data_IF_695039355984
#
_entry.id   IF_695039355984
#
_cell.length_a   1.000
_cell.length_b   1.000
_cell.length_c   1.000
_cell.angle_alpha   90.00
_cell.angle_beta   90.00
_cell.angle_gamma   90.00
#
_symmetry.space_group_name_H-M   'P 1'
#
loop_
_entity.id
_entity.type
_entity.pdbx_description
1 polymer ?
#
# COMPACT_ATOMS: atom_id res chain seq x y z
N UNK A 1 -8.29 13.37 -6.28
CA UNK A 1 -7.69 11.83 -6.70
C UNK A 1 -7.92 11.10 -5.97
N UNK A 2 -8.24 9.70 -6.86
CA UNK A 2 -8.96 8.47 -6.03
C UNK A 2 -8.00 7.79 -4.84
N UNK A 3 -8.79 8.11 -4.20
CA UNK A 3 -8.32 7.51 -2.65
C UNK A 3 -8.59 5.82 -2.70
N UNK A 4 -7.94 4.77 -1.95
CA UNK A 4 -8.11 3.59 -1.61
C UNK A 4 -9.11 3.42 -0.47
N UNK A 5 -10.13 2.28 -0.73
CA UNK A 5 -10.87 1.90 -0.19
C UNK A 5 -9.96 1.03 0.94
N UNK A 6 -10.45 0.81 2.26
CA UNK A 6 -9.89 0.37 3.54
C UNK A 6 -9.30 -2.08 2.81
N UNK A 7 -10.52 -2.09 2.19
CA UNK A 7 -10.11 -3.60 1.62
C UNK A 7 -9.02 -3.39 0.54
N UNK A 8 -8.92 -2.38 -0.52
CA UNK A 8 -8.48 -2.01 -1.53
C UNK A 8 -6.54 -1.88 -0.84
N UNK A 9 -6.80 -1.08 0.15
CA UNK A 9 -5.55 -1.24 1.08
C UNK A 9 -4.79 -2.46 1.43
N UNK A 10 -5.54 -3.36 2.20
CA UNK A 10 -5.01 -4.77 2.28
C UNK A 10 -5.06 -5.33 1.34
N UNK A 11 -5.69 -5.39 0.21
CA UNK A 11 -5.23 -6.03 -1.15
C UNK A 11 -3.38 -5.23 -1.64
N UNK A 12 -3.16 -3.92 -1.55
CA UNK A 12 -2.23 -3.31 -1.52
C UNK A 12 -1.00 -4.45 -0.86
N UNK A 13 -1.29 -3.90 0.48
CA UNK A 13 -0.47 -4.66 1.18
C UNK A 13 0.16 -5.77 0.92
N UNK A 14 -0.90 -6.99 1.06
CA UNK A 14 -0.27 -8.02 0.73
C UNK A 14 0.16 -8.56 -0.45
N UNK A 15 -0.02 -7.33 -1.85
CA UNK A 15 0.49 -8.01 -2.81
C UNK A 15 2.14 -7.20 -2.76
N UNK A 16 1.87 -5.77 -2.02
CA UNK A 16 3.78 -5.57 -2.28
C UNK A 16 4.48 -5.53 -1.36
N UNK A 17 3.66 -5.80 0.48
CA UNK A 17 5.12 -6.24 1.62
C UNK A 17 4.48 -7.59 1.93
N UNK A 18 3.76 -7.56 2.14
CA UNK A 18 3.36 -9.18 3.13
C UNK A 18 2.04 -9.74 2.44
N UNK A 19 2.36 -11.08 2.16
CA UNK A 19 0.83 -11.75 1.78
C UNK A 19 0.62 -12.56 2.44
N UNK A 20 1.33 -12.84 4.10
CA UNK A 20 0.97 -13.44 4.84
C UNK A 20 -0.30 -12.52 5.75
N UNK A 21 0.09 -11.45 5.71
CA UNK A 21 -0.31 -10.62 6.67
C UNK A 21 -2.46 -10.56 7.02
N UNK A 22 -3.00 -11.13 8.14
CA UNK A 22 -3.75 -11.21 8.28
C UNK A 22 -4.74 -10.16 8.79
N UNK A 23 -5.97 -10.20 9.00
CA UNK A 23 -7.12 -9.09 9.35
C UNK A 23 -7.11 -8.92 10.79
N UNK A 24 -6.55 -10.07 11.74
CA UNK A 24 -6.20 -10.02 12.70
C UNK A 24 -5.12 -9.07 13.84
N UNK A 25 -4.76 -8.36 13.05
CA UNK A 25 -3.65 -7.31 13.17
C UNK A 25 -4.79 -5.92 13.79
N UNK A 26 -6.00 -5.75 13.89
CA UNK A 26 -6.57 -4.72 14.03
C UNK A 26 -7.05 -4.04 13.59
N UNK A 27 -8.16 -3.45 13.87
CA UNK A 27 -8.54 -2.24 12.98
C UNK A 27 -7.60 -0.86 12.66
N UNK A 28 -7.23 -0.74 14.12
CA UNK A 28 -6.22 0.70 14.56
C UNK A 28 -4.94 0.67 13.46
N UNK A 29 -4.32 -0.31 13.38
CA UNK A 29 -3.13 -0.96 12.24
C UNK A 29 -3.62 -0.60 11.07
N UNK A 30 -4.74 -1.43 10.80
CA UNK A 30 -5.27 -1.19 9.44
C UNK A 30 -5.36 0.30 8.72
N UNK A 31 -5.59 1.24 9.75
CA UNK A 31 -6.14 2.42 9.95
C UNK A 31 -4.54 3.45 9.48
N UNK A 32 -3.48 2.78 9.94
CA UNK A 32 -2.13 3.52 9.79
C UNK A 32 -2.17 3.02 9.03
N UNK A 33 -1.45 1.98 8.42
CA UNK A 33 -1.23 1.51 7.10
C UNK A 33 -1.92 1.95 5.82
N UNK A 34 -3.54 2.05 6.08
CA UNK A 34 -4.40 3.09 5.25
C UNK A 34 -4.06 4.20 5.15
N UNK A 35 -3.50 5.27 6.03
CA UNK A 35 -3.02 6.55 5.83
C UNK A 35 -1.54 6.61 5.08
N UNK A 36 -0.57 5.56 5.32
CA UNK A 36 0.71 5.69 4.88
C UNK A 36 0.45 5.45 3.08
N UNK A 37 -0.08 4.46 2.84
CA UNK A 37 -0.41 3.68 1.82
C UNK A 37 -0.62 4.69 0.59
N UNK A 38 -2.02 5.72 1.74
CA UNK A 38 -2.42 6.43 0.49
C UNK A 38 -1.29 7.80 0.49
N UNK A 39 -0.56 7.93 1.40
CA UNK A 39 0.42 8.81 1.50
C UNK A 39 1.47 8.85 0.27
N UNK A 40 2.04 7.14 -0.07
CA UNK A 40 3.29 6.24 -0.77
C UNK A 40 1.88 6.95 -2.00
N UNK A 41 0.54 6.91 -2.37
CA UNK A 41 0.13 6.84 -3.62
C UNK A 41 -0.03 7.97 -3.97
N UNK A 42 0.04 9.34 -2.97
CA UNK A 42 -0.41 10.88 -3.16
C UNK A 42 1.25 11.70 -3.45
N UNK A 43 2.58 10.92 -2.86
CA UNK A 43 3.83 11.34 -3.08
C UNK A 43 3.66 11.75 -4.73
N UNK A 44 4.29 12.72 -5.13
CA UNK A 44 4.59 13.44 -5.85
C UNK A 44 6.17 12.65 -6.49
N UNK A 45 6.49 11.86 -5.96
CA UNK A 45 7.99 10.85 -7.05
C UNK A 45 8.15 10.00 -5.75
N UNK A 46 9.20 9.03 -6.05
CA UNK A 46 9.47 7.81 -5.60
C UNK A 46 10.14 7.99 -4.16
N UNK A 47 11.03 9.64 -4.49
CA UNK A 47 11.94 9.86 -3.26
C UNK A 47 10.75 10.25 -2.15
N UNK A 48 9.69 10.80 -2.51
CA UNK A 48 8.63 11.16 -1.29
C UNK A 48 7.86 10.31 -0.70
N UNK A 49 8.18 9.53 -1.92
CA UNK A 49 7.47 8.21 -1.54
C UNK A 49 8.05 7.03 -0.59
N UNK A 50 9.38 6.95 -0.99
CA UNK A 50 10.12 6.17 -0.06
C UNK A 50 10.39 6.93 1.48
N UNK A 51 10.33 8.08 1.36
CA UNK A 51 10.35 8.89 2.72
C UNK A 51 9.22 8.54 3.93
N UNK A 52 7.92 8.52 3.30
CA UNK A 52 6.35 8.22 3.71
C UNK A 52 6.70 6.38 4.65
N UNK A 53 7.59 5.90 3.89
CA UNK A 53 7.38 4.33 4.62
C UNK A 53 8.90 4.00 5.04
N UNK A 54 9.78 5.20 4.93
CA UNK A 54 11.47 4.60 5.72
C UNK A 54 11.48 4.42 6.90
N UNK A 55 10.73 4.71 7.86
CA UNK A 55 10.14 4.26 9.02
C UNK A 55 9.90 3.13 9.50
N UNK A 56 9.20 2.28 8.55
CA UNK A 56 8.66 1.06 8.97
C UNK A 56 9.80 -0.34 9.38
N UNK A 57 11.00 0.28 8.72
CA UNK A 57 11.96 -0.94 9.24
C UNK A 57 13.21 0.08 9.42
N UNK A 58 13.75 0.16 10.68
CA UNK A 58 14.85 0.92 11.24
C UNK A 58 16.01 0.73 10.26
N UNK A 59 16.13 -0.62 9.96
CA UNK A 59 17.33 -1.24 8.81
C UNK A 59 16.30 -2.19 8.10
N UNK A 60 16.23 -1.84 6.43
CA UNK A 60 15.61 -2.48 5.58
C UNK A 60 16.55 -3.71 4.84
N UNK A 61 17.47 -3.48 5.41
CA UNK A 61 18.55 -5.01 5.02
C UNK A 61 18.55 -5.83 5.07
N UNK A 62 17.70 -5.59 6.70
CA UNK A 62 17.25 -7.17 7.73
C UNK A 62 16.08 -7.77 7.29
N UNK A 63 15.43 -6.99 6.25
CA UNK A 63 14.50 -7.31 5.71
C UNK A 63 14.47 -8.30 4.02
N UNK A 64 15.67 -7.95 3.94
CA UNK A 64 16.23 -8.20 2.27
C UNK A 64 15.67 -7.27 1.75
N UNK A 65 15.40 -6.26 1.74
CA UNK A 65 14.60 -5.07 0.97
C UNK A 65 15.27 -3.19 1.21
N UNK A 66 14.79 -2.49 0.16
CA UNK A 66 14.71 -0.82 0.44
C UNK A 66 13.56 -0.44 0.77
N UNK A 67 13.46 0.85 1.55
CA UNK A 67 11.97 1.23 1.15
C UNK A 67 11.70 1.88 -0.07
N UNK A 68 12.76 2.32 -0.84
CA UNK A 68 12.43 2.53 -2.18
C UNK A 68 11.92 1.57 -3.13
N UNK A 69 12.20 0.03 -3.22
CA UNK A 69 11.48 -0.69 -4.06
C UNK A 69 10.46 -1.21 -3.44
N UNK A 70 10.15 -0.83 -2.11
CA UNK A 70 8.65 -1.00 -1.39
C UNK A 70 8.15 0.05 -1.67
N UNK A 71 8.45 1.21 -2.21
CA UNK A 71 7.93 2.50 -2.44
C UNK A 71 6.91 2.45 -3.72
N UNK A 72 8.21 1.80 -4.29
CA UNK A 72 7.77 1.06 -6.14
C UNK A 72 6.41 0.38 -6.29
N UNK A 73 6.43 -0.66 -5.83
CA UNK A 73 5.85 -2.12 -5.92
C UNK A 73 4.57 -1.79 -4.83
N UNK A 74 4.41 -0.83 -3.72
CA UNK A 74 2.86 0.00 -3.37
C UNK A 74 2.53 0.61 -4.47
N UNK A 75 3.13 1.65 -5.16
CA UNK A 75 2.56 2.62 -5.96
C UNK A 75 1.86 1.64 -7.08
N UNK A 76 2.62 0.55 -7.82
CA UNK A 76 1.48 -0.32 -8.67
C UNK A 76 1.02 -1.02 -8.44
N UNK A 77 1.22 -1.36 -7.24
CA UNK A 77 0.01 -2.40 -6.62
C UNK A 77 -1.27 -1.31 -6.43
N UNK A 78 -1.51 0.04 -5.90
CA UNK A 78 -2.24 0.88 -6.02
C UNK A 78 -2.94 1.12 -7.32
N UNK A 79 -2.11 1.67 -8.44
CA UNK A 79 -2.34 1.83 -9.84
C UNK A 79 -3.06 0.78 -10.11
N UNK A 80 -2.63 -0.65 -9.68
CA UNK A 80 -3.51 -1.97 -10.46
C UNK A 80 -4.77 -2.11 -9.60
N UNK A 81 -4.96 -1.96 -8.28
CA UNK A 81 -6.24 -1.95 -7.71
C UNK A 81 -7.37 -0.59 -8.19
N UNK A 82 -6.65 0.48 -8.29
CA UNK A 82 -7.39 1.60 -8.76
C UNK A 82 -7.94 1.42 -10.47
N UNK A 83 -7.25 0.84 -11.06
CA UNK A 83 -7.63 -0.11 -12.55
C UNK A 83 -8.64 -0.72 -12.99
N UNK A 84 -8.40 -1.67 -11.61
CA UNK A 84 -9.38 -3.26 -11.33
C UNK A 84 -10.52 -2.42 -10.68
N UNK A 85 -10.51 -1.80 -10.00
CA UNK A 85 -11.69 -0.81 -9.30
C UNK A 85 -12.86 -0.58 -9.74
N UNK A 86 -12.01 0.20 -11.18
CA UNK A 86 -13.09 0.80 -11.83
C UNK A 86 -14.04 -0.19 -12.96
N UNK A 87 -13.47 -1.91 -12.96
CA UNK A 87 -14.01 -2.78 -13.60
C UNK A 87 -15.19 -3.89 -12.65
N UNK A 88 -15.23 -3.32 -11.75
CA UNK A 88 -15.77 -3.96 -10.31
C UNK A 88 -17.17 -3.36 -9.76
N UNK A 89 -17.67 -2.33 -10.38
CA UNK A 89 -18.59 -1.42 -10.02
C UNK A 89 -19.96 -2.03 -10.49
N UNK A 90 -19.75 -2.75 -11.85
CA UNK A 90 -20.55 -3.20 -12.61
C UNK A 90 -21.12 -4.33 -12.88
N UNK A 91 -20.70 -5.45 -12.05
CA UNK A 91 -20.89 -6.63 -11.93
C UNK A 91 -21.17 -6.52 -10.38
N UNK A 92 -22.77 -6.15 -9.72
CA UNK A 92 -23.64 -6.23 -9.01
C UNK A 92 -25.17 -5.87 -9.49
N UNK A 93 -25.14 -7.12 -10.32
CA UNK A 93 -27.30 -7.10 -10.40
C UNK A 93 -27.62 -8.45 -9.91
#
# INVERSE_FOLDING_TARGET
MASLTLDQTKAVYRQAVDAGVRDSEGADWWTNVHRELQAVAEAPDLASAEDVIRWWHHDWSMVGDTARDAARRIRKAVAGQLLAGGTRASRRR
#
